data_IF_409809089107
#
_entry.id   IF_409809089107
#
_cell.length_a   1.000
_cell.length_b   1.000
_cell.length_c   1.000
_cell.angle_alpha   90.00
_cell.angle_beta   90.00
_cell.angle_gamma   90.00
#
_symmetry.space_group_name_H-M   'P 1'
#
loop_
_entity.id
_entity.type
_entity.pdbx_description
1 polymer ?
#
# COMPACT_ATOMS: atom_id res chain seq x y z
N UNK A 1 0.89 8.14 21.34
CA UNK A 1 2.50 8.10 21.71
C UNK A 1 2.93 8.80 20.63
N UNK A 2 3.56 10.06 21.11
CA UNK A 2 4.57 10.89 20.41
C UNK A 2 5.80 10.19 20.34
N UNK A 3 6.18 10.02 18.70
CA UNK A 3 7.71 10.06 19.04
C UNK A 3 8.27 11.15 18.89
N UNK A 4 9.64 11.25 19.47
CA UNK A 4 10.53 12.19 18.64
C UNK A 4 11.48 12.44 17.64
N UNK A 5 11.88 13.75 17.48
CA UNK A 5 12.52 13.81 16.18
C UNK A 5 13.75 12.66 16.04
N UNK A 6 14.41 12.64 17.57
CA UNK A 6 15.79 11.79 17.50
C UNK A 6 15.48 10.64 17.74
N UNK A 7 14.46 9.92 17.67
CA UNK A 7 13.83 8.58 17.87
C UNK A 7 13.55 7.71 16.79
N UNK A 8 13.19 8.94 15.42
CA UNK A 8 12.72 9.25 13.98
C UNK A 8 14.65 9.26 12.98
N UNK A 9 15.56 9.97 13.86
CA UNK A 9 16.48 10.25 13.13
C UNK A 9 17.18 8.73 13.35
N UNK A 10 17.35 8.03 14.42
CA UNK A 10 17.73 6.69 14.75
C UNK A 10 17.24 5.96 13.93
N UNK A 11 16.47 5.89 13.56
CA UNK A 11 15.42 4.91 12.90
C UNK A 11 15.72 4.96 11.32
N UNK A 12 15.83 6.16 10.90
CA UNK A 12 16.64 6.38 9.50
C UNK A 12 18.17 5.97 9.28
N UNK A 13 19.03 6.03 9.89
CA UNK A 13 20.10 5.59 10.40
C UNK A 13 20.17 4.20 10.53
N UNK A 14 19.39 3.47 10.93
CA UNK A 14 19.80 2.38 11.24
C UNK A 14 18.96 1.26 9.86
N UNK A 15 18.85 2.04 8.52
CA UNK A 15 18.12 1.66 7.48
C UNK A 15 19.08 1.02 6.56
N UNK A 16 18.94 -0.20 6.50
CA UNK A 16 19.88 -1.04 5.41
C UNK A 16 19.61 -0.08 3.61
N UNK A 17 20.42 -0.47 3.11
CA UNK A 17 20.99 0.75 2.23
C UNK A 17 19.73 0.54 0.77
N UNK A 18 19.37 -1.11 1.01
CA UNK A 18 18.30 -1.44 0.10
C UNK A 18 17.14 -0.55 0.16
N UNK A 19 16.29 -0.48 1.48
CA UNK A 19 15.02 0.00 2.23
C UNK A 19 14.74 1.43 2.03
N UNK A 20 16.49 2.49 2.14
CA UNK A 20 16.44 3.58 2.67
C UNK A 20 15.52 4.18 1.46
N UNK A 21 15.57 3.59 -0.05
CA UNK A 21 14.86 4.37 -1.45
C UNK A 21 13.21 4.43 -0.94
N UNK A 22 12.83 2.90 -0.38
CA UNK A 22 11.25 2.99 -0.09
C UNK A 22 11.25 3.39 1.32
N UNK A 23 11.73 3.71 2.55
CA UNK A 23 11.78 4.71 3.37
C UNK A 23 11.66 6.08 2.84
N UNK A 24 12.49 6.43 1.79
CA UNK A 24 12.61 7.92 1.55
C UNK A 24 11.06 8.39 0.85
N UNK A 25 10.35 7.33 0.10
CA UNK A 25 9.64 7.34 -0.79
C UNK A 25 8.15 7.57 0.21
N UNK A 26 8.30 6.86 1.47
CA UNK A 26 7.29 6.98 1.85
C UNK A 26 7.16 8.03 3.18
N UNK A 27 8.13 8.47 3.53
CA UNK A 27 8.34 9.47 4.67
C UNK A 27 8.03 11.17 3.23
N UNK A 28 8.30 10.60 2.33
CA UNK A 28 7.50 11.89 1.36
C UNK A 28 6.30 11.91 1.38
N UNK A 29 5.78 10.64 0.81
CA UNK A 29 4.29 10.38 1.14
C UNK A 29 3.27 10.90 1.82
N UNK A 30 3.94 10.82 3.55
CA UNK A 30 3.57 11.24 5.07
C UNK A 30 3.70 13.08 4.65
N UNK A 31 4.95 13.20 4.41
CA UNK A 31 4.63 14.79 4.57
C UNK A 31 3.93 15.66 2.91
N UNK A 32 3.64 14.91 2.13
CA UNK A 32 3.14 15.58 0.98
C UNK A 32 1.81 15.31 1.38
N UNK A 33 1.37 14.33 2.00
CA UNK A 33 -0.52 13.56 2.13
C UNK A 33 -0.56 13.11 3.26
N UNK A 34 -0.20 14.15 4.19
CA UNK A 34 -1.05 13.59 5.83
C UNK A 34 -1.86 14.11 6.16
N UNK A 35 -2.78 14.69 5.61
CA UNK A 35 -4.53 14.60 5.48
C UNK A 35 -4.35 13.92 4.74
N UNK A 36 -5.18 12.43 5.06
CA UNK A 36 -5.90 10.97 4.22
C UNK A 36 -7.24 11.73 4.86
N UNK A 37 -8.09 11.85 3.14
CA UNK A 37 -9.23 11.89 3.51
C UNK A 37 -10.41 11.09 4.30
N UNK A 38 -11.16 11.37 4.98
CA UNK A 38 -12.39 10.28 5.18
C UNK A 38 -12.86 9.30 4.38
N UNK A 39 -13.66 8.40 4.44
CA UNK A 39 -14.16 7.77 3.47
C UNK A 39 -15.08 8.42 2.48
N UNK A 40 -16.18 9.42 3.57
CA UNK A 40 -16.83 10.29 2.73
C UNK A 40 -16.92 11.30 1.97
N UNK A 41 -15.35 11.47 2.49
CA UNK A 41 -14.65 12.57 1.81
C UNK A 41 -14.06 12.09 0.20
N UNK A 42 -13.41 10.79 0.62
CA UNK A 42 -13.21 10.15 -1.22
C UNK A 42 -14.25 9.88 -1.84
N UNK A 43 -14.97 9.38 -1.25
CA UNK A 43 -16.60 8.96 -2.42
C UNK A 43 -16.65 10.62 -2.99
N UNK A 44 -16.53 11.82 -2.54
CA UNK A 44 -17.15 12.88 -3.03
C UNK A 44 -15.68 13.09 -4.07
N UNK A 45 -14.53 12.51 -4.12
CA UNK A 45 -13.90 13.28 -4.79
C UNK A 45 -13.60 13.00 -5.83
N UNK A 46 -13.39 13.63 -7.14
CA UNK A 46 -12.83 13.25 -8.56
C UNK A 46 -11.93 12.32 -8.83
N UNK A 47 -12.11 11.17 -9.52
CA UNK A 47 -10.84 9.74 -9.99
C UNK A 47 -9.85 10.67 -10.38
N UNK A 48 -8.96 10.19 -9.85
CA UNK A 48 -7.45 10.69 -10.60
C UNK A 48 -7.08 10.29 -11.64
N UNK A 49 -6.44 11.11 -13.02
CA UNK A 49 -6.18 10.99 -14.06
C UNK A 49 -4.87 10.63 -14.01
N UNK A 50 -4.45 10.28 -12.98
CA UNK A 50 -2.86 9.49 -13.06
C UNK A 50 -2.25 8.42 -13.34
N UNK A 51 -1.76 8.21 -14.52
CA UNK A 51 -1.44 6.83 -15.82
C UNK A 51 -0.61 5.75 -14.25
N UNK A 52 -1.04 5.02 -14.00
CA UNK A 52 -0.44 4.06 -13.35
C UNK A 52 0.87 3.40 -13.94
N UNK A 53 2.17 3.44 -13.30
CA UNK A 53 3.38 3.80 -12.63
C UNK A 53 3.58 2.14 -13.44
N UNK A 54 4.89 2.11 -13.72
CA UNK A 54 5.24 0.70 -14.71
C UNK A 54 5.18 -0.47 -13.44
N UNK A 55 5.71 0.15 -12.24
CA UNK A 55 5.47 -0.61 -11.43
C UNK A 55 4.32 -1.39 -10.74
N UNK A 56 3.29 -0.68 -10.26
CA UNK A 56 2.14 -0.86 -9.86
C UNK A 56 1.23 -1.45 -11.50
N UNK A 57 1.46 -1.28 -12.55
CA UNK A 57 1.20 -2.09 -14.15
C UNK A 57 2.05 -3.47 -14.07
N UNK A 58 3.17 -3.76 -13.33
CA UNK A 58 3.86 -5.03 -13.08
C UNK A 58 3.31 -6.09 -11.87
N UNK A 59 2.65 -5.04 -10.79
CA UNK A 59 1.89 -5.56 -9.75
C UNK A 59 0.77 -5.89 -10.02
N UNK A 60 -0.02 -5.26 -10.80
CA UNK A 60 -1.80 -5.57 -11.58
C UNK A 60 -1.66 -6.86 -12.18
N UNK A 61 -0.73 -7.05 -12.90
CA UNK A 61 -0.07 -8.17 -13.76
C UNK A 61 0.49 -9.43 -13.50
N UNK A 62 0.54 -9.15 -11.98
CA UNK A 62 1.61 -10.29 -11.06
C UNK A 62 0.01 -10.79 -10.75
N UNK A 63 0.25 -12.09 -10.75
CA UNK A 63 -0.90 -13.87 -9.96
C UNK A 63 -0.42 -14.18 -8.60
N UNK A 64 1.22 -13.12 -8.42
CA UNK A 64 1.48 -13.76 -6.77
C UNK A 64 0.88 -13.47 -5.64
N UNK A 65 0.01 -13.88 -5.14
CA UNK A 65 -0.74 -13.72 -3.95
C UNK A 65 -1.85 -13.68 -4.07
N UNK A 66 -2.53 -13.93 -5.22
CA UNK A 66 -3.83 -14.21 -5.88
C UNK A 66 -4.40 -15.73 -5.59
N UNK A 67 -5.17 -16.13 -4.66
CA UNK A 67 -5.69 -17.44 -4.64
C UNK A 67 -7.07 -17.55 -5.58
N UNK A 68 -7.22 -18.40 -6.61
CA UNK A 68 -7.90 -18.83 -7.45
C UNK A 68 -9.44 -19.43 -6.34
N UNK A 69 -10.58 -18.81 -7.34
CA UNK A 69 -11.88 -19.29 -6.48
C UNK A 69 -11.93 -20.56 -6.16
N UNK A 70 -11.51 -21.45 -6.69
CA UNK A 70 -11.94 -22.84 -5.93
C UNK A 70 -10.88 -22.98 -5.14
N UNK A 71 -9.54 -22.42 -4.68
CA UNK A 71 -8.68 -22.86 -3.55
C UNK A 71 -9.25 -21.68 -2.50
N UNK A 72 -9.95 -20.82 -2.57
CA UNK A 72 -10.87 -20.10 -1.54
C UNK A 72 -11.77 -20.63 -1.07
N UNK A 73 -12.71 -21.16 -1.99
CA UNK A 73 -13.78 -21.98 -1.53
C UNK A 73 -13.37 -23.42 -0.84
N UNK A 74 -12.52 -23.93 -1.22
CA UNK A 74 -11.53 -25.09 -0.23
C UNK A 74 -11.05 -24.39 1.47
N UNK A 75 -10.69 -23.50 0.90
CA UNK A 75 -9.60 -23.41 2.34
C UNK A 75 -11.07 -22.20 3.45
N UNK A 76 -12.05 -21.72 2.63
CA UNK A 76 -13.23 -21.12 3.66
C UNK A 76 -14.19 -22.24 3.59
N UNK A 77 -14.66 -23.09 2.90
CA UNK A 77 -15.08 -24.37 3.56
C UNK A 77 -17.02 -23.75 2.71
N UNK A 78 -16.28 -23.06 1.81
CA UNK A 78 -17.89 -22.01 1.11
C UNK A 78 -18.85 -23.56 0.25
N UNK A 79 -19.65 -23.30 0.04
CA UNK A 79 -20.70 -23.93 -0.34
C UNK A 79 -21.32 -23.64 -1.63
N UNK A 80 -20.99 -22.28 -2.01
CA UNK A 80 -20.87 -21.24 -3.38
C UNK A 80 -19.67 -21.25 -4.01
N UNK A 81 -19.51 -21.45 -6.10
CA UNK A 81 -18.54 -20.83 -6.28
C UNK A 81 -18.81 -19.15 -6.48
N UNK A 82 -17.24 -19.40 -5.95
CA UNK A 82 -16.13 -17.63 -6.25
C UNK A 82 -16.54 -17.60 -7.51
N UNK A 83 -16.40 -16.65 -8.29
CA UNK A 83 -16.38 -16.24 -9.61
C UNK A 83 -14.88 -16.09 -10.17
#
# INVERSE_FOLDING_TARGET
MAISNEELMKLVHALPEEAKKSAYDYLTFLALRHTRPNWAAIDQMEPDDAPLTEEELRQLDSEEGFVTGKDAKREFGLSVDLP
#
